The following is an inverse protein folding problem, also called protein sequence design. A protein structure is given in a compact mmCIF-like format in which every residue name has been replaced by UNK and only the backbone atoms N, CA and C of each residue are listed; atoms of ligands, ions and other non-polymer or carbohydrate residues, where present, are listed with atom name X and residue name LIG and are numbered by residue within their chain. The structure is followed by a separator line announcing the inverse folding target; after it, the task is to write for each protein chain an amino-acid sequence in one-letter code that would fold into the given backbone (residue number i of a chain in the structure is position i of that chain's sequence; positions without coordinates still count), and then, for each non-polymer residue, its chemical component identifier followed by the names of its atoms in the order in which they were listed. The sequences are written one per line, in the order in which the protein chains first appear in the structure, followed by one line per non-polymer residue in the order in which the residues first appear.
data_IF_776219851950
#
_entry.id   IF_776219851950
#
_cell.length_a   1.000
_cell.length_b   1.000
_cell.length_c   1.000
_cell.angle_alpha   90.00
_cell.angle_beta   90.00
_cell.angle_gamma   90.00
#
_symmetry.space_group_name_H-M   'P 1'
#
loop_
_entity.id
_entity.type
_entity.pdbx_description
1 polymer ?
2 water ?
#
# COMPACT_ATOMS: atom_id res chain seq x y z
N UNK A 4 -22.42 -10.80 4.76
CA UNK A 4 -21.19 -10.15 5.34
C UNK A 4 -20.94 -10.51 6.80
N UNK A 5 -19.67 -10.55 7.20
CA UNK A 5 -19.28 -10.90 8.58
C UNK A 5 -18.10 -10.05 9.04
N UNK A 6 -17.77 -10.13 10.34
CA UNK A 6 -16.63 -9.39 10.89
C UNK A 6 -15.34 -10.10 10.49
N UNK A 7 -14.50 -9.46 9.64
CA UNK A 7 -13.21 -10.08 9.31
C UNK A 7 -12.36 -10.29 10.54
N UNK A 8 -11.81 -11.50 10.68
CA UNK A 8 -11.01 -11.85 11.84
C UNK A 8 -9.69 -12.49 11.42
N UNK A 9 -8.76 -12.52 12.36
CA UNK A 9 -7.46 -13.12 12.12
C UNK A 9 -7.57 -14.64 12.03
N UNK A 10 -6.82 -15.23 11.10
CA UNK A 10 -6.83 -16.69 10.93
C UNK A 10 -5.46 -17.34 10.92
N UNK A 11 -4.42 -16.52 10.89
CA UNK A 11 -3.06 -17.01 10.81
C UNK A 11 -2.43 -16.94 12.21
N UNK A 12 -2.35 -18.09 12.86
CA UNK A 12 -1.86 -18.16 14.24
C UNK A 12 -0.64 -19.06 14.41
N UNK A 13 -0.53 -20.07 13.55
CA UNK A 13 0.53 -21.07 13.61
C UNK A 13 1.21 -21.20 12.25
N UNK A 14 2.31 -21.94 12.22
CA UNK A 14 2.99 -22.22 10.96
C UNK A 14 2.09 -22.91 9.89
N UNK A 15 1.37 -23.99 10.26
CA UNK A 15 0.46 -24.59 9.26
C UNK A 15 -0.57 -23.59 8.71
N UNK A 16 -0.92 -22.57 9.48
CA UNK A 16 -1.89 -21.57 8.99
C UNK A 16 -1.39 -20.79 7.78
N UNK A 17 -0.08 -20.73 7.59
CA UNK A 17 0.50 -20.06 6.42
C UNK A 17 0.07 -20.77 5.13
N UNK A 18 0.02 -22.10 5.17
CA UNK A 18 -0.45 -22.90 4.03
C UNK A 18 -1.96 -22.71 3.83
N UNK A 19 -2.72 -22.69 4.93
CA UNK A 19 -4.14 -22.43 4.88
C UNK A 19 -4.40 -21.09 4.14
N UNK A 20 -3.64 -20.07 4.50
CA UNK A 20 -3.71 -18.78 3.82
C UNK A 20 -3.35 -18.89 2.33
N UNK A 21 -2.25 -19.55 1.99
CA UNK A 21 -1.87 -19.62 0.57
C UNK A 21 -2.89 -20.38 -0.28
N UNK A 22 -3.63 -21.31 0.34
CA UNK A 22 -4.64 -22.10 -0.38
C UNK A 22 -6.03 -21.43 -0.41
N UNK A 23 -6.14 -20.27 0.24
CA UNK A 23 -7.44 -19.66 0.44
C UNK A 23 -7.97 -18.88 -0.76
N UNK A 24 -9.28 -18.70 -0.76
CA UNK A 24 -9.94 -17.81 -1.70
C UNK A 24 -9.39 -16.40 -1.58
N UNK A 25 -9.18 -15.94 -0.35
CA UNK A 25 -8.64 -14.59 -0.10
C UNK A 25 -7.32 -14.39 -0.81
N UNK A 26 -6.41 -15.36 -0.68
CA UNK A 26 -5.09 -15.21 -1.33
C UNK A 26 -5.23 -15.15 -2.84
N UNK A 27 -6.00 -16.05 -3.42
CA UNK A 27 -6.16 -16.06 -4.87
C UNK A 27 -6.70 -14.72 -5.39
N UNK A 28 -7.69 -14.20 -4.69
CA UNK A 28 -8.33 -12.93 -5.09
C UNK A 28 -7.34 -11.79 -4.92
N UNK A 29 -6.60 -11.80 -3.80
CA UNK A 29 -5.67 -10.74 -3.50
C UNK A 29 -4.53 -10.68 -4.51
N UNK A 30 -3.83 -11.79 -4.70
CA UNK A 30 -2.72 -11.79 -5.66
C UNK A 30 -3.22 -11.54 -7.10
N UNK A 31 -4.37 -12.09 -7.45
CA UNK A 31 -4.96 -11.81 -8.76
C UNK A 31 -5.17 -10.32 -8.97
N UNK A 32 -5.62 -9.65 -7.90
CA UNK A 32 -5.90 -8.21 -7.94
C UNK A 32 -4.61 -7.41 -8.16
N UNK A 33 -3.57 -7.72 -7.38
CA UNK A 33 -2.28 -7.07 -7.52
C UNK A 33 -1.74 -7.22 -8.95
N UNK A 34 -1.83 -8.43 -9.50
CA UNK A 34 -1.32 -8.71 -10.85
C UNK A 34 -2.12 -8.05 -11.95
N UNK A 35 -3.44 -8.00 -11.80
CA UNK A 35 -4.31 -7.31 -12.74
C UNK A 35 -3.96 -5.82 -12.80
N UNK A 36 -3.82 -5.19 -11.64
CA UNK A 36 -3.47 -3.77 -11.63
C UNK A 36 -2.07 -3.55 -12.19
N UNK A 37 -1.16 -4.48 -11.93
CA UNK A 37 0.21 -4.42 -12.46
C UNK A 37 0.21 -4.39 -14.00
N UNK A 38 -0.61 -5.23 -14.60
CA UNK A 38 -0.71 -5.28 -16.06
C UNK A 38 -1.32 -4.01 -16.62
N UNK A 39 -2.34 -3.49 -15.94
CA UNK A 39 -3.07 -2.32 -16.42
C UNK A 39 -2.23 -1.06 -16.52
N UNK A 40 -1.24 -0.91 -15.64
CA UNK A 40 -0.43 0.30 -15.58
C UNK A 40 0.85 0.22 -16.43
N UNK A 41 1.07 -0.93 -17.06
CA UNK A 41 2.31 -1.20 -17.77
C UNK A 41 2.60 -0.11 -18.82
N UNK A 42 3.79 0.48 -18.72
CA UNK A 42 4.26 1.46 -19.70
C UNK A 42 3.62 2.83 -19.66
N UNK A 43 2.83 3.12 -18.61
CA UNK A 43 2.09 4.38 -18.54
C UNK A 43 2.59 5.29 -17.44
N UNK A 44 2.66 6.59 -17.75
CA UNK A 44 2.94 7.64 -16.79
C UNK A 44 1.73 7.89 -15.91
N UNK A 45 1.97 8.46 -14.72
CA UNK A 45 0.89 8.84 -13.80
C UNK A 45 -0.13 9.80 -14.42
N UNK A 46 0.30 10.56 -15.43
CA UNK A 46 -0.53 11.55 -16.11
C UNK A 46 -1.31 10.98 -17.30
N UNK A 47 -1.22 9.66 -17.49
CA UNK A 47 -1.99 8.99 -18.53
C UNK A 47 -3.45 9.40 -18.40
N UNK A 48 -4.11 9.63 -19.54
CA UNK A 48 -5.50 10.07 -19.50
C UNK A 48 -6.42 8.88 -19.28
N UNK A 49 -6.59 8.55 -18.00
CA UNK A 49 -7.44 7.45 -17.57
C UNK A 49 -8.79 8.00 -17.12
N UNK A 50 -9.80 7.12 -17.13
CA UNK A 50 -11.16 7.48 -16.74
C UNK A 50 -11.25 7.67 -15.22
N UNK A 51 -12.03 8.67 -14.81
CA UNK A 51 -12.20 8.99 -13.38
C UNK A 51 -13.69 9.02 -13.01
N UNK A 52 -14.10 7.98 -12.30
CA UNK A 52 -15.49 7.79 -11.90
C UNK A 52 -15.81 8.48 -10.58
N UNK A 53 -17.09 8.59 -10.27
CA UNK A 53 -17.55 9.12 -8.99
C UNK A 53 -16.92 8.36 -7.81
N UNK A 54 -16.88 7.04 -7.89
CA UNK A 54 -16.32 6.25 -6.79
C UNK A 54 -14.84 6.59 -6.57
N UNK A 55 -14.11 6.78 -7.67
CA UNK A 55 -12.71 7.20 -7.58
C UNK A 55 -12.62 8.58 -6.90
N UNK A 56 -13.46 9.51 -7.33
CA UNK A 56 -13.51 10.83 -6.70
C UNK A 56 -13.79 10.76 -5.21
N UNK A 57 -14.74 9.91 -4.82
CA UNK A 57 -15.10 9.76 -3.41
C UNK A 57 -13.96 9.14 -2.59
N UNK A 58 -13.20 8.22 -3.20
CA UNK A 58 -12.03 7.62 -2.53
C UNK A 58 -10.92 8.65 -2.32
N UNK A 59 -10.71 9.50 -3.31
CA UNK A 59 -9.79 10.62 -3.14
C UNK A 59 -10.25 11.56 -2.02
N UNK A 60 -11.56 11.87 -1.98
CA UNK A 60 -12.07 12.72 -0.90
C UNK A 60 -11.90 12.06 0.47
N UNK A 61 -12.07 10.75 0.52
CA UNK A 61 -11.86 9.98 1.75
C UNK A 61 -10.42 10.14 2.23
N UNK A 62 -9.46 10.02 1.31
CA UNK A 62 -8.07 10.18 1.70
C UNK A 62 -7.77 11.62 2.09
N UNK A 63 -8.40 12.56 1.39
CA UNK A 63 -8.25 13.98 1.78
C UNK A 63 -8.82 14.30 3.17
N UNK A 64 -9.86 13.57 3.57
CA UNK A 64 -10.37 13.68 4.95
C UNK A 64 -9.32 13.21 5.95
N UNK A 65 -8.72 12.05 5.70
CA UNK A 65 -7.63 11.54 6.54
C UNK A 65 -6.51 12.57 6.67
N UNK A 66 -6.14 13.18 5.54
CA UNK A 66 -5.10 14.21 5.48
C UNK A 66 -5.49 15.44 6.33
N UNK A 67 -6.72 15.91 6.16
CA UNK A 67 -7.21 17.04 6.95
C UNK A 67 -7.11 16.75 8.46
N UNK A 68 -7.47 15.54 8.86
CA UNK A 68 -7.36 15.16 10.26
C UNK A 68 -5.92 15.21 10.78
N UNK A 69 -4.94 14.91 9.93
CA UNK A 69 -3.54 15.06 10.32
C UNK A 69 -3.28 16.55 10.66
N UNK A 70 -3.69 17.44 9.75
CA UNK A 70 -3.49 18.88 9.97
C UNK A 70 -4.15 19.37 11.25
N UNK A 71 -5.29 18.78 11.60
CA UNK A 71 -6.02 19.12 12.82
C UNK A 71 -5.44 18.48 14.08
N UNK A 72 -4.47 17.58 13.92
CA UNK A 72 -3.97 16.76 15.02
C UNK A 72 -2.45 16.84 15.04
N UNK A 73 -1.93 17.99 15.53
CA UNK A 73 -0.49 18.19 15.48
C UNK A 73 0.26 17.25 16.43
N UNK A 74 1.55 16.98 16.16
CA UNK A 74 2.39 16.22 17.08
C UNK A 74 2.39 16.88 18.47
N UNK A 75 2.54 16.07 19.51
CA UNK A 75 2.61 16.57 20.87
C UNK A 75 4.04 16.53 21.39
N UNK A 76 4.36 17.49 22.26
CA UNK A 76 5.57 17.46 23.07
C UNK A 76 5.49 16.19 23.93
N UNK A 77 6.56 15.41 23.93
CA UNK A 77 6.57 14.14 24.66
C UNK A 77 8.00 13.69 24.98
N UNK A 78 8.16 12.88 26.04
CA UNK A 78 9.48 12.31 26.34
C UNK A 78 9.96 11.23 25.35
N UNK A 79 9.07 10.37 24.86
CA UNK A 79 9.49 9.28 23.99
C UNK A 79 10.11 9.77 22.70
N UNK A 80 11.20 9.12 22.30
CA UNK A 80 11.94 9.50 21.09
C UNK A 80 11.52 8.70 19.86
N UNK A 81 10.47 7.90 19.98
CA UNK A 81 9.96 7.13 18.84
C UNK A 81 8.65 7.76 18.33
N UNK A 82 7.67 6.92 18.04
CA UNK A 82 6.37 7.38 17.59
C UNK A 82 5.72 8.45 18.46
N UNK A 83 5.09 9.41 17.79
CA UNK A 83 4.44 10.49 18.52
C UNK A 83 3.01 10.12 18.90
N UNK A 84 2.68 10.32 20.18
CA UNK A 84 1.40 9.90 20.74
C UNK A 84 0.19 10.51 20.01
N UNK A 85 0.40 11.65 19.33
CA UNK A 85 -0.68 12.29 18.58
C UNK A 85 -1.22 11.36 17.49
N UNK A 86 -0.39 10.40 17.04
CA UNK A 86 -0.89 9.40 16.08
C UNK A 86 -2.12 8.71 16.62
N UNK A 87 -2.14 8.44 17.93
CA UNK A 87 -3.27 7.72 18.51
C UNK A 87 -4.55 8.54 18.48
N UNK A 88 -4.41 9.85 18.65
CA UNK A 88 -5.55 10.75 18.55
C UNK A 88 -6.11 10.74 17.12
N UNK A 89 -5.19 10.81 16.14
CA UNK A 89 -5.59 10.74 14.74
C UNK A 89 -6.29 9.39 14.45
N UNK A 90 -5.67 8.31 14.91
CA UNK A 90 -6.19 6.97 14.64
C UNK A 90 -7.58 6.80 15.25
N UNK A 91 -7.79 7.35 16.44
CA UNK A 91 -9.09 7.23 17.10
C UNK A 91 -10.21 7.83 16.24
N UNK A 92 -9.89 8.90 15.51
CA UNK A 92 -10.88 9.52 14.62
C UNK A 92 -11.20 8.57 13.48
N UNK A 93 -10.16 7.97 12.90
CA UNK A 93 -10.39 7.03 11.83
C UNK A 93 -11.20 5.83 12.30
N UNK A 94 -10.87 5.30 13.48
CA UNK A 94 -11.59 4.15 14.01
C UNK A 94 -13.08 4.46 14.17
N UNK A 95 -13.39 5.65 14.71
CA UNK A 95 -14.78 6.03 14.92
C UNK A 95 -15.51 6.26 13.61
N UNK A 96 -14.82 6.89 12.66
CA UNK A 96 -15.49 7.38 11.45
C UNK A 96 -15.35 6.50 10.20
N UNK A 97 -14.63 5.38 10.31
CA UNK A 97 -14.33 4.57 9.13
C UNK A 97 -15.56 4.17 8.34
N UNK A 98 -16.60 3.71 9.03
CA UNK A 98 -17.82 3.29 8.34
C UNK A 98 -18.49 4.47 7.63
N UNK A 99 -18.50 5.64 8.27
CA UNK A 99 -19.03 6.83 7.61
C UNK A 99 -18.24 7.16 6.34
N UNK A 100 -16.92 7.13 6.45
CA UNK A 100 -16.06 7.38 5.28
C UNK A 100 -16.34 6.40 4.15
N UNK A 101 -16.38 5.11 4.47
CA UNK A 101 -16.63 4.09 3.45
C UNK A 101 -18.03 4.27 2.81
N UNK A 102 -19.00 4.65 3.64
CA UNK A 102 -20.37 4.90 3.15
C UNK A 102 -20.47 6.05 2.15
N UNK A 103 -19.49 6.95 2.15
CA UNK A 103 -19.54 8.00 1.13
C UNK A 103 -19.14 7.46 -0.26
N UNK A 104 -18.45 6.31 -0.27
CA UNK A 104 -18.00 5.68 -1.50
C UNK A 104 -19.00 4.62 -1.97
N UNK A 105 -19.51 3.82 -1.03
CA UNK A 105 -20.38 2.69 -1.35
C UNK A 105 -21.81 3.18 -1.44
N UNK A 106 -22.46 3.03 -2.63
CA UNK A 106 -23.87 3.47 -2.75
C UNK A 106 -24.80 2.76 -1.79
N UNK A 107 -25.94 3.39 -1.51
CA UNK A 107 -26.82 2.92 -0.43
C UNK A 107 -27.35 1.49 -0.63
N UNK A 108 -27.52 1.05 -1.89
CA UNK A 108 -28.03 -0.31 -2.11
C UNK A 108 -27.05 -1.39 -1.70
N UNK A 109 -25.80 -0.99 -1.43
CA UNK A 109 -24.78 -1.92 -0.94
C UNK A 109 -24.35 -1.62 0.50
N UNK A 110 -25.21 -0.92 1.24
CA UNK A 110 -24.90 -0.50 2.62
C UNK A 110 -24.50 -1.65 3.55
N UNK A 111 -25.06 -2.83 3.32
CA UNK A 111 -24.74 -3.99 4.14
C UNK A 111 -23.25 -4.31 4.15
N UNK A 112 -22.53 -3.94 3.08
CA UNK A 112 -21.10 -4.25 2.93
C UNK A 112 -20.18 -3.30 3.67
N UNK A 113 -20.72 -2.15 4.09
CA UNK A 113 -19.89 -1.08 4.64
C UNK A 113 -19.05 -1.52 5.86
N UNK A 114 -19.66 -2.16 6.89
CA UNK A 114 -18.83 -2.53 8.04
C UNK A 114 -17.68 -3.47 7.70
N UNK A 115 -17.92 -4.48 6.86
CA UNK A 115 -16.83 -5.40 6.49
C UNK A 115 -15.72 -4.68 5.73
N UNK A 116 -16.11 -3.89 4.73
CA UNK A 116 -15.13 -3.15 3.92
C UNK A 116 -14.33 -2.19 4.82
N UNK A 117 -15.02 -1.56 5.78
CA UNK A 117 -14.38 -0.56 6.63
C UNK A 117 -13.32 -1.18 7.56
N UNK A 118 -13.47 -2.45 7.89
CA UNK A 118 -12.44 -3.11 8.72
C UNK A 118 -11.09 -3.01 7.99
N UNK A 119 -11.07 -3.23 6.67
CA UNK A 119 -9.79 -3.16 5.96
C UNK A 119 -9.21 -1.76 5.95
N UNK A 120 -10.07 -0.75 5.82
CA UNK A 120 -9.61 0.62 5.95
C UNK A 120 -8.96 0.86 7.34
N UNK A 121 -9.62 0.37 8.39
CA UNK A 121 -9.11 0.54 9.75
C UNK A 121 -7.77 -0.17 9.98
N UNK A 122 -7.47 -1.15 9.13
CA UNK A 122 -6.20 -1.91 9.20
C UNK A 122 -5.12 -1.40 8.24
N UNK A 123 -5.40 -0.30 7.53
CA UNK A 123 -4.52 0.10 6.43
C UNK A 123 -3.58 1.28 6.74
N UNK A 124 -3.56 1.75 7.99
CA UNK A 124 -2.90 3.04 8.26
C UNK A 124 -1.88 3.00 9.38
N UNK A 125 -1.62 1.80 9.91
CA UNK A 125 -0.65 1.64 10.99
C UNK A 125 -1.28 1.14 12.28
N UNK A 126 -0.45 0.97 13.30
CA UNK A 126 -0.91 0.41 14.57
C UNK A 126 -0.87 1.47 15.66
N UNK A 127 -2.00 1.67 16.32
CA UNK A 127 -2.11 2.70 17.37
C UNK A 127 -1.21 2.44 18.58
N UNK A 128 -1.21 1.20 19.07
CA UNK A 128 -0.42 0.86 20.27
C UNK A 128 1.06 1.05 20.05
N UNK A 129 1.54 0.55 18.91
CA UNK A 129 2.98 0.57 18.61
C UNK A 129 3.45 1.82 17.90
N UNK A 130 2.50 2.61 17.37
CA UNK A 130 2.80 3.73 16.48
C UNK A 130 3.79 3.32 15.38
N UNK A 131 3.39 2.27 14.67
CA UNK A 131 4.20 1.72 13.61
C UNK A 131 3.39 1.49 12.33
N UNK A 132 4.10 1.24 11.25
CA UNK A 132 3.49 1.01 9.94
C UNK A 132 4.36 0.07 9.14
N UNK A 133 3.74 -0.87 8.45
CA UNK A 133 4.49 -1.78 7.60
C UNK A 133 3.71 -2.27 6.40
N UNK A 134 4.31 -3.21 5.68
CA UNK A 134 3.73 -3.68 4.42
C UNK A 134 2.43 -4.48 4.62
N UNK A 135 2.18 -4.91 5.86
CA UNK A 135 0.89 -5.51 6.20
C UNK A 135 -0.25 -4.50 6.21
N UNK A 136 0.05 -3.28 6.62
CA UNK A 136 -0.96 -2.21 6.54
C UNK A 136 -1.17 -1.82 5.09
N UNK A 137 -0.09 -1.70 4.31
CA UNK A 137 -0.24 -1.44 2.89
C UNK A 137 -1.13 -2.52 2.23
N UNK A 138 -0.91 -3.78 2.61
CA UNK A 138 -1.70 -4.90 2.05
C UNK A 138 -3.18 -4.76 2.39
N UNK A 139 -3.47 -4.29 3.60
CA UNK A 139 -4.86 -4.07 3.99
C UNK A 139 -5.50 -2.99 3.13
N UNK A 140 -4.72 -1.99 2.71
CA UNK A 140 -5.30 -0.98 1.83
C UNK A 140 -5.62 -1.57 0.46
N UNK A 141 -4.70 -2.38 -0.06
CA UNK A 141 -4.98 -3.09 -1.31
C UNK A 141 -6.20 -3.99 -1.13
N UNK A 142 -6.32 -4.63 0.04
CA UNK A 142 -7.48 -5.50 0.31
C UNK A 142 -8.80 -4.71 0.35
N UNK A 143 -8.77 -3.52 0.96
CA UNK A 143 -9.89 -2.57 0.97
C UNK A 143 -10.35 -2.27 -0.46
N UNK A 144 -9.40 -1.94 -1.33
CA UNK A 144 -9.69 -1.67 -2.75
C UNK A 144 -10.21 -2.93 -3.47
N UNK A 145 -9.61 -4.07 -3.15
CA UNK A 145 -10.04 -5.33 -3.74
C UNK A 145 -11.50 -5.60 -3.38
N UNK A 146 -11.88 -5.36 -2.12
CA UNK A 146 -13.28 -5.58 -1.70
C UNK A 146 -14.24 -4.68 -2.49
N UNK A 147 -13.83 -3.44 -2.71
CA UNK A 147 -14.69 -2.50 -3.47
C UNK A 147 -14.89 -2.95 -4.92
N UNK A 148 -13.86 -3.59 -5.50
CA UNK A 148 -14.02 -4.17 -6.83
C UNK A 148 -14.97 -5.37 -6.78
N UNK A 149 -14.78 -6.22 -5.78
CA UNK A 149 -15.57 -7.45 -5.67
C UNK A 149 -17.07 -7.18 -5.55
N UNK A 150 -17.46 -6.16 -4.78
CA UNK A 150 -18.88 -5.79 -4.66
C UNK A 150 -19.37 -4.89 -5.82
N UNK A 151 -18.48 -4.52 -6.73
CA UNK A 151 -18.84 -3.83 -7.96
C UNK A 151 -18.95 -2.32 -7.82
N UNK A 152 -18.42 -1.78 -6.72
CA UNK A 152 -18.34 -0.34 -6.55
C UNK A 152 -17.29 0.24 -7.51
N UNK A 153 -16.14 -0.44 -7.60
CA UNK A 153 -15.13 -0.12 -8.60
C UNK A 153 -15.23 -1.14 -9.73
N UNK A 154 -15.00 -0.66 -10.96
CA UNK A 154 -15.18 -1.47 -12.16
C UNK A 154 -13.86 -1.64 -12.91
N UNK A 155 -13.87 -2.43 -13.98
CA UNK A 155 -12.63 -2.65 -14.73
C UNK A 155 -12.03 -1.34 -15.28
N UNK A 156 -12.89 -0.41 -15.68
CA UNK A 156 -12.41 0.86 -16.23
C UNK A 156 -11.84 1.82 -15.18
N UNK A 157 -11.99 1.44 -13.91
CA UNK A 157 -11.40 2.18 -12.79
C UNK A 157 -10.00 1.71 -12.42
N UNK A 158 -9.54 0.62 -13.04
CA UNK A 158 -8.34 -0.05 -12.58
C UNK A 158 -7.06 0.78 -12.66
N UNK A 159 -6.88 1.55 -13.73
CA UNK A 159 -5.73 2.43 -13.79
C UNK A 159 -5.82 3.53 -12.71
N UNK A 160 -6.99 4.16 -12.58
CA UNK A 160 -7.22 5.16 -11.52
C UNK A 160 -7.00 4.61 -10.09
N UNK A 161 -7.34 3.34 -9.86
CA UNK A 161 -7.07 2.74 -8.54
C UNK A 161 -5.60 2.92 -8.14
N UNK A 162 -4.68 2.70 -9.09
CA UNK A 162 -3.26 2.85 -8.83
C UNK A 162 -2.80 4.31 -8.90
N UNK A 163 -3.09 4.97 -10.02
CA UNK A 163 -2.53 6.28 -10.32
C UNK A 163 -3.16 7.43 -9.58
N UNK A 164 -4.41 7.27 -9.16
CA UNK A 164 -5.11 8.32 -8.44
C UNK A 164 -5.26 7.96 -6.97
N UNK A 165 -5.87 6.81 -6.69
CA UNK A 165 -6.22 6.50 -5.29
C UNK A 165 -5.00 5.99 -4.52
N UNK A 166 -4.33 4.96 -5.03
CA UNK A 166 -3.17 4.45 -4.30
C UNK A 166 -2.06 5.51 -4.24
N UNK A 167 -1.91 6.27 -5.31
CA UNK A 167 -0.93 7.35 -5.35
C UNK A 167 -1.17 8.37 -4.23
N UNK A 168 -2.44 8.75 -4.04
CA UNK A 168 -2.79 9.67 -2.98
C UNK A 168 -2.61 9.04 -1.59
N UNK A 169 -2.98 7.77 -1.45
CA UNK A 169 -2.78 7.05 -0.20
C UNK A 169 -1.31 7.09 0.22
N UNK A 170 -0.40 6.88 -0.72
CA UNK A 170 1.02 6.93 -0.37
C UNK A 170 1.46 8.31 0.11
N UNK A 171 0.91 9.37 -0.48
CA UNK A 171 1.20 10.71 0.01
C UNK A 171 0.74 10.87 1.46
N UNK A 172 -0.46 10.38 1.76
CA UNK A 172 -0.98 10.50 3.11
C UNK A 172 -0.16 9.64 4.09
N UNK A 173 0.21 8.43 3.69
CA UNK A 173 1.05 7.57 4.52
C UNK A 173 2.42 8.19 4.82
N UNK A 174 3.06 8.79 3.82
CA UNK A 174 4.35 9.47 4.04
C UNK A 174 4.16 10.61 5.04
N UNK A 175 3.05 11.33 4.91
CA UNK A 175 2.78 12.42 5.84
C UNK A 175 2.56 11.89 7.27
N UNK A 176 1.83 10.78 7.44
CA UNK A 176 1.71 10.13 8.76
C UNK A 176 3.06 9.72 9.31
N UNK A 177 3.85 9.07 8.46
CA UNK A 177 5.13 8.55 8.87
C UNK A 177 6.06 9.65 9.36
N UNK A 178 6.11 10.76 8.61
CA UNK A 178 6.96 11.92 9.00
C UNK A 178 6.36 12.68 10.19
N UNK A 179 5.08 13.02 10.08
CA UNK A 179 4.46 13.86 11.10
C UNK A 179 4.48 13.18 12.48
N UNK A 180 4.15 11.90 12.54
CA UNK A 180 4.08 11.19 13.82
C UNK A 180 5.29 10.32 14.11
N UNK A 181 6.35 10.50 13.32
CA UNK A 181 7.62 9.79 13.59
C UNK A 181 7.37 8.30 13.77
N UNK A 182 6.59 7.74 12.86
CA UNK A 182 6.18 6.34 12.97
C UNK A 182 7.38 5.40 12.77
N UNK A 183 7.37 4.30 13.51
CA UNK A 183 8.42 3.28 13.38
C UNK A 183 8.04 2.28 12.30
N UNK A 184 9.02 1.78 11.52
CA UNK A 184 8.72 0.65 10.62
C UNK A 184 8.22 -0.52 11.47
N UNK A 185 7.23 -1.24 10.94
CA UNK A 185 6.58 -2.30 11.71
C UNK A 185 7.31 -3.62 11.65
N UNK A 186 8.08 -3.81 10.59
CA UNK A 186 8.67 -5.12 10.33
C UNK A 186 10.18 -5.05 10.23
N UNK A 187 10.70 -5.78 9.26
CA UNK A 187 12.13 -5.78 8.99
C UNK A 187 12.53 -4.38 8.52
N UNK A 188 13.74 -3.99 8.86
CA UNK A 188 14.19 -2.63 8.65
C UNK A 188 15.63 -2.65 8.14
N UNK A 189 16.03 -1.56 7.51
CA UNK A 189 17.40 -1.39 7.04
C UNK A 189 17.81 -2.51 6.11
N UNK A 190 18.93 -3.16 6.43
CA UNK A 190 19.48 -4.21 5.56
C UNK A 190 18.50 -5.35 5.34
N UNK A 191 17.61 -5.55 6.31
CA UNK A 191 16.66 -6.65 6.29
C UNK A 191 15.44 -6.48 5.39
N UNK A 192 15.21 -5.28 4.88
CA UNK A 192 14.02 -5.02 4.05
C UNK A 192 14.29 -4.30 2.74
N UNK A 193 13.32 -4.38 1.83
CA UNK A 193 13.36 -3.62 0.58
C UNK A 193 13.21 -2.12 0.85
N UNK A 194 12.17 -1.78 1.61
CA UNK A 194 11.85 -0.42 2.01
C UNK A 194 11.31 -0.53 3.43
N UNK A 195 11.48 0.53 4.22
CA UNK A 195 11.04 0.52 5.60
C UNK A 195 9.53 0.38 5.78
N UNK A 196 8.77 0.83 4.78
CA UNK A 196 7.30 0.99 4.93
C UNK A 196 6.47 0.36 3.80
N UNK A 197 6.93 0.45 2.56
CA UNK A 197 6.11 0.13 1.39
C UNK A 197 6.65 -1.03 0.55
N UNK A 198 5.79 -1.57 -0.31
CA UNK A 198 6.22 -2.60 -1.28
C UNK A 198 5.51 -2.46 -2.62
N UNK A 199 4.18 -2.44 -2.59
CA UNK A 199 3.39 -2.39 -3.81
C UNK A 199 3.79 -1.31 -4.82
N UNK A 200 4.09 -0.07 -4.38
CA UNK A 200 4.47 0.93 -5.39
C UNK A 200 5.75 0.58 -6.17
N UNK A 201 6.59 -0.29 -5.64
CA UNK A 201 7.81 -0.68 -6.38
C UNK A 201 7.43 -1.69 -7.46
N UNK A 202 6.41 -2.50 -7.17
CA UNK A 202 5.89 -3.42 -8.19
C UNK A 202 5.20 -2.62 -9.29
N UNK A 203 4.14 -1.90 -8.94
CA UNK A 203 3.38 -1.16 -9.94
C UNK A 203 4.24 -0.09 -10.62
N UNK A 204 5.11 0.55 -9.86
CA UNK A 204 6.05 1.54 -10.41
C UNK A 204 7.03 0.97 -11.42
N UNK A 205 7.57 -0.21 -11.14
CA UNK A 205 8.46 -0.85 -12.13
C UNK A 205 7.70 -1.25 -13.40
N UNK A 206 6.44 -1.67 -13.26
CA UNK A 206 5.58 -1.94 -14.43
C UNK A 206 5.38 -0.68 -15.31
N UNK A 207 5.14 0.47 -14.69
CA UNK A 207 5.07 1.74 -15.43
C UNK A 207 6.26 1.94 -16.37
N UNK A 208 7.43 1.53 -15.89
CA UNK A 208 8.71 1.86 -16.53
C UNK A 208 9.15 0.81 -17.57
N UNK A 209 8.38 -0.26 -17.71
CA UNK A 209 8.70 -1.27 -18.73
C UNK A 209 8.70 -0.63 -20.12
N UNK A 210 9.79 -0.84 -20.85
CA UNK A 210 9.97 -0.29 -22.19
C UNK A 210 10.17 1.24 -22.26
N UNK A 211 10.57 1.86 -21.14
CA UNK A 211 10.90 3.31 -21.12
C UNK A 211 12.03 3.65 -22.10
N UNK A 212 11.95 4.83 -22.77
CA UNK A 212 13.00 5.10 -23.77
C UNK A 212 14.38 5.52 -23.25
N UNK A 213 14.46 6.00 -22.01
CA UNK A 213 15.74 6.38 -21.43
C UNK A 213 16.03 5.67 -20.12
N UNK A 214 15.05 5.70 -19.21
CA UNK A 214 15.27 5.26 -17.86
C UNK A 214 15.40 3.76 -17.80
N UNK A 215 16.49 3.35 -17.20
CA UNK A 215 16.74 1.96 -16.89
C UNK A 215 16.94 1.88 -15.35
N UNK A 216 16.86 0.68 -14.78
CA UNK A 216 17.00 0.58 -13.32
C UNK A 216 18.15 1.35 -12.67
N UNK A 217 19.36 1.32 -13.24
CA UNK A 217 20.51 2.00 -12.61
C UNK A 217 20.28 3.50 -12.40
N UNK A 218 19.36 4.06 -13.19
CA UNK A 218 18.96 5.46 -13.09
C UNK A 218 18.24 5.84 -11.80
N UNK A 219 17.69 4.86 -11.09
CA UNK A 219 16.98 5.21 -9.87
C UNK A 219 17.87 5.53 -8.67
N UNK A 220 19.16 5.23 -8.80
CA UNK A 220 20.16 5.70 -7.82
C UNK A 220 20.91 6.95 -8.33
N UNK A 221 20.45 7.50 -9.46
CA UNK A 221 20.92 8.77 -10.00
C UNK A 221 19.97 9.86 -9.52
N UNK A 222 20.46 10.73 -8.65
CA UNK A 222 19.60 11.77 -8.07
C UNK A 222 19.01 12.71 -9.12
N UNK A 223 19.78 13.05 -10.15
CA UNK A 223 19.30 13.92 -11.22
C UNK A 223 18.13 13.30 -11.99
N UNK A 224 18.28 12.01 -12.33
CA UNK A 224 17.25 11.27 -13.05
C UNK A 224 15.94 11.19 -12.25
N UNK A 225 16.07 10.92 -10.96
CA UNK A 225 14.91 10.88 -10.06
C UNK A 225 14.24 12.25 -9.98
N UNK A 226 15.04 13.30 -9.82
CA UNK A 226 14.51 14.66 -9.75
C UNK A 226 13.73 15.08 -11.01
N UNK A 227 14.21 14.66 -12.18
CA UNK A 227 13.61 15.08 -13.44
C UNK A 227 12.41 14.24 -13.86
N UNK A 228 12.20 13.12 -13.17
CA UNK A 228 11.20 12.16 -13.61
C UNK A 228 10.21 11.65 -12.56
N UNK A 229 10.45 11.92 -11.28
CA UNK A 229 9.62 11.33 -10.19
C UNK A 229 8.13 11.65 -10.28
N UNK A 230 7.77 12.82 -10.82
CA UNK A 230 6.35 13.20 -10.91
C UNK A 230 5.51 12.28 -11.81
N UNK A 231 6.17 11.57 -12.73
CA UNK A 231 5.46 10.69 -13.66
C UNK A 231 5.47 9.24 -13.22
N UNK A 232 6.34 8.92 -12.26
CA UNK A 232 6.71 7.54 -11.96
C UNK A 232 6.76 7.20 -10.46
N UNK A 233 5.79 6.37 -10.08
CA UNK A 233 5.62 5.97 -8.68
C UNK A 233 6.87 5.34 -8.05
N UNK A 234 7.61 4.55 -8.81
CA UNK A 234 8.85 3.94 -8.30
C UNK A 234 9.83 5.04 -7.90
N UNK A 235 9.96 6.04 -8.78
CA UNK A 235 10.92 7.11 -8.55
C UNK A 235 10.54 8.04 -7.39
N UNK A 236 9.24 8.27 -7.26
CA UNK A 236 8.71 9.00 -6.11
C UNK A 236 9.07 8.30 -4.79
N UNK A 237 8.99 6.97 -4.75
CA UNK A 237 9.41 6.21 -3.57
C UNK A 237 10.89 6.39 -3.24
N UNK A 238 11.73 6.42 -4.28
CA UNK A 238 13.16 6.55 -4.08
C UNK A 238 13.45 7.95 -3.54
N UNK A 239 12.75 8.94 -4.11
CA UNK A 239 12.89 10.31 -3.62
C UNK A 239 12.55 10.43 -2.12
N UNK A 240 11.49 9.76 -1.69
CA UNK A 240 11.16 9.75 -0.26
C UNK A 240 12.31 9.19 0.59
N UNK A 241 12.92 8.09 0.13
CA UNK A 241 14.06 7.49 0.81
C UNK A 241 15.25 8.47 0.91
N UNK A 242 15.61 9.08 -0.21
CA UNK A 242 16.79 9.96 -0.24
C UNK A 242 16.55 11.24 0.54
N UNK A 243 15.29 11.66 0.63
CA UNK A 243 14.91 12.78 1.49
C UNK A 243 14.98 12.44 2.99
N UNK A 244 14.70 11.18 3.32
CA UNK A 244 14.62 10.73 4.71
C UNK A 244 15.93 10.19 5.26
N UNK A 245 16.79 9.70 4.38
CA UNK A 245 18.02 9.01 4.79
C UNK A 245 19.27 9.69 4.21
N UNK A 246 20.35 9.66 4.98
CA UNK A 246 21.61 10.29 4.56
C UNK A 246 22.71 9.26 4.37
N UNK A 247 23.78 9.68 3.68
CA UNK A 247 24.91 8.80 3.41
C UNK A 247 24.76 8.09 2.07
N UNK A 248 25.70 7.19 1.76
CA UNK A 248 25.63 6.44 0.50
C UNK A 248 24.39 5.58 0.42
N UNK A 249 23.79 5.52 -0.77
CA UNK A 249 22.59 4.74 -1.04
C UNK A 249 22.80 3.27 -0.68
N UNK A 250 23.98 2.74 -1.01
CA UNK A 250 24.33 1.35 -0.76
C UNK A 250 24.25 0.98 0.71
N UNK A 251 24.45 1.97 1.58
CA UNK A 251 24.45 1.73 3.02
C UNK A 251 23.07 1.86 3.67
N UNK A 252 22.28 2.84 3.26
CA UNK A 252 20.93 3.01 3.85
C UNK A 252 19.85 2.12 3.20
N UNK A 253 20.05 1.76 1.94
CA UNK A 253 19.07 0.97 1.17
C UNK A 253 19.76 -0.08 0.30
N UNK A 254 20.41 -1.03 0.96
CA UNK A 254 21.25 -2.00 0.24
C UNK A 254 20.48 -2.86 -0.76
N UNK A 255 19.28 -3.30 -0.38
CA UNK A 255 18.50 -4.16 -1.26
C UNK A 255 18.13 -3.46 -2.57
N UNK A 256 17.67 -2.21 -2.46
CA UNK A 256 17.35 -1.42 -3.65
C UNK A 256 18.59 -1.07 -4.47
N UNK A 257 19.70 -0.82 -3.77
CA UNK A 257 21.00 -0.59 -4.41
C UNK A 257 21.32 -1.74 -5.37
N UNK A 258 21.23 -2.97 -4.87
CA UNK A 258 21.49 -4.16 -5.69
C UNK A 258 20.51 -4.31 -6.84
N UNK A 259 19.26 -3.92 -6.60
CA UNK A 259 18.23 -4.00 -7.64
C UNK A 259 18.48 -3.02 -8.80
N UNK A 260 19.18 -1.93 -8.51
CA UNK A 260 19.48 -0.94 -9.55
C UNK A 260 20.40 -1.51 -10.63
N UNK A 261 21.11 -2.58 -10.29
CA UNK A 261 21.98 -3.30 -11.25
C UNK A 261 21.23 -4.16 -12.28
N UNK A 262 19.96 -4.49 -12.01
CA UNK A 262 19.17 -5.30 -12.94
C UNK A 262 19.05 -4.58 -14.30
N UNK A 263 19.26 -5.31 -15.42
CA UNK A 263 19.32 -4.64 -16.73
C UNK A 263 18.02 -4.02 -17.28
N UNK A 264 16.86 -4.50 -16.85
CA UNK A 264 15.62 -3.96 -17.39
C UNK A 264 14.52 -3.89 -16.36
N UNK A 265 13.59 -2.95 -16.58
CA UNK A 265 12.43 -2.80 -15.71
C UNK A 265 11.54 -4.02 -15.71
N UNK A 266 11.42 -4.70 -16.84
CA UNK A 266 10.62 -5.94 -16.86
C UNK A 266 11.21 -6.98 -15.89
N UNK A 267 12.53 -7.12 -15.86
CA UNK A 267 13.18 -8.04 -14.92
C UNK A 267 13.03 -7.60 -13.45
N UNK A 268 13.12 -6.28 -13.20
CA UNK A 268 12.85 -5.73 -11.88
C UNK A 268 11.42 -6.11 -11.44
N UNK A 269 10.45 -5.89 -12.33
CA UNK A 269 9.04 -6.18 -12.05
C UNK A 269 8.80 -7.65 -11.74
N UNK A 270 9.34 -8.51 -12.60
CA UNK A 270 9.23 -9.97 -12.37
C UNK A 270 9.84 -10.38 -11.03
N UNK A 271 11.02 -9.84 -10.72
CA UNK A 271 11.72 -10.16 -9.49
C UNK A 271 11.01 -9.66 -8.25
N UNK A 272 10.41 -8.48 -8.34
CA UNK A 272 9.72 -7.91 -7.19
C UNK A 272 8.42 -8.63 -6.85
N UNK A 273 7.76 -9.16 -7.88
CA UNK A 273 6.57 -9.99 -7.66
C UNK A 273 6.96 -11.25 -6.89
N UNK A 274 8.04 -11.92 -7.30
CA UNK A 274 8.55 -13.05 -6.55
C UNK A 274 8.90 -12.67 -5.11
N UNK A 275 9.56 -11.53 -4.95
CA UNK A 275 10.00 -11.04 -3.65
C UNK A 275 8.82 -10.67 -2.75
N UNK A 276 7.76 -10.12 -3.36
CA UNK A 276 6.56 -9.76 -2.61
C UNK A 276 5.91 -11.00 -1.98
N UNK A 277 5.80 -12.06 -2.76
CA UNK A 277 5.31 -13.33 -2.23
C UNK A 277 6.19 -13.84 -1.11
N UNK A 278 7.51 -13.85 -1.33
CA UNK A 278 8.43 -14.42 -0.33
C UNK A 278 8.55 -13.58 0.95
N UNK A 279 8.54 -12.26 0.80
CA UNK A 279 8.92 -11.36 1.90
C UNK A 279 7.77 -10.60 2.53
N UNK A 280 6.59 -10.71 1.94
CA UNK A 280 5.39 -10.09 2.49
C UNK A 280 4.34 -11.19 2.70
N UNK A 281 3.83 -11.74 1.60
CA UNK A 281 2.67 -12.63 1.71
C UNK A 281 2.95 -13.96 2.40
N UNK A 282 4.20 -14.44 2.30
CA UNK A 282 4.59 -15.71 2.92
C UNK A 282 5.38 -15.49 4.21
N UNK A 283 5.33 -14.26 4.71
CA UNK A 283 6.10 -13.89 5.90
C UNK A 283 5.16 -13.72 7.08
N UNK A 284 5.12 -14.73 7.96
CA UNK A 284 4.25 -14.74 9.13
C UNK A 284 4.30 -13.41 9.91
N UNK A 285 5.50 -12.90 10.25
CA UNK A 285 5.47 -11.67 11.03
C UNK A 285 4.91 -10.43 10.31
N UNK A 286 4.95 -10.42 8.98
CA UNK A 286 4.41 -9.31 8.18
C UNK A 286 2.90 -9.45 7.98
N UNK A 287 2.46 -10.67 7.65
CA UNK A 287 1.11 -10.91 7.14
C UNK A 287 0.12 -11.49 8.18
N UNK A 288 0.60 -11.87 9.37
CA UNK A 288 -0.22 -12.59 10.35
C UNK A 288 -1.46 -11.84 10.88
N UNK A 289 -1.51 -10.53 10.65
CA UNK A 289 -2.64 -9.73 11.10
C UNK A 289 -3.66 -9.52 9.99
N UNK A 290 -3.47 -10.17 8.85
CA UNK A 290 -4.47 -10.12 7.77
C UNK A 290 -5.81 -10.64 8.29
N UNK A 291 -6.90 -9.94 7.95
CA UNK A 291 -8.22 -10.33 8.41
C UNK A 291 -9.09 -10.94 7.31
N UNK A 292 -9.86 -11.95 7.68
CA UNK A 292 -10.63 -12.75 6.75
C UNK A 292 -12.10 -12.76 7.12
N UNK A 293 -12.92 -12.40 6.14
CA UNK A 293 -14.37 -12.33 6.36
C UNK A 293 -15.11 -13.07 5.25
N UNK A 294 -16.11 -12.42 4.66
CA UNK A 294 -16.86 -13.02 3.56
C UNK A 294 -16.29 -12.66 2.19
N UNK A 295 -15.83 -11.42 2.03
CA UNK A 295 -15.34 -10.96 0.75
C UNK A 295 -13.95 -11.50 0.42
N UNK A 296 -13.10 -11.59 1.44
CA UNK A 296 -11.79 -12.23 1.34
C UNK A 296 -11.75 -13.35 2.39
N UNK A 297 -12.31 -14.51 2.02
CA UNK A 297 -12.50 -15.57 2.98
C UNK A 297 -11.34 -16.54 3.10
N UNK A 298 -11.22 -17.15 4.27
CA UNK A 298 -10.17 -18.12 4.56
C UNK A 298 -10.41 -19.52 3.94
N UNK A 299 -11.65 -19.78 3.54
CA UNK A 299 -11.98 -21.09 2.92
C UNK A 299 -11.13 -21.35 1.67
N UNK A 300 -10.89 -22.62 1.34
CA UNK A 300 -10.06 -22.95 0.18
C UNK A 300 -10.62 -22.35 -1.12
N UNK A 301 -9.71 -21.91 -2.00
CA UNK A 301 -10.13 -21.25 -3.24
C UNK A 301 -11.08 -22.14 -4.04
N UNK A 302 -12.14 -21.54 -4.59
CA UNK A 302 -13.07 -22.31 -5.44
C UNK A 302 -12.37 -22.64 -6.76
N UNK A 303 -12.68 -23.78 -7.36
CA UNK A 303 -11.93 -24.25 -8.55
C UNK A 303 -12.36 -25.66 -8.98
#
# INVERSE_FOLDING_TARGET
TQNFIIPKKEIHTVPDMGKWKRSQAYADYIGFILTLNEGVKGKKLTFEYRVSEAIEKLLALLNTLDRWIDETPPVDQPSRFGNKAYRTWYAKLDEEAENLVATVVPTHLAAAVPEVAVYLKESVGNSTRIDYGTGHEAAFAAFLCCLCKIGVLRVDDQIAIVFKVFNRYLEVMRKLQKTYRMEPAGSQGVWGLDDFQFLPFIWGSSQLIDHPYLEPRHFVDEKAVNENHKDYMFLECILFITEMKTGPFAEHSNQLWNISAVPSWSKVNQGLIRMYKAECLEKFPVIQHFKFGSLLPIHPVTS
#
